data_IF_149430452982
#
_entry.id   IF_149430452982
#
_cell.length_a   1.000
_cell.length_b   1.000
_cell.length_c   1.000
_cell.angle_alpha   90.00
_cell.angle_beta   90.00
_cell.angle_gamma   90.00
#
_symmetry.space_group_name_H-M   'P 1'
#
loop_
_entity.id
_entity.type
_entity.pdbx_description
1 polymer ?
#
# COMPACT_ATOMS: atom_id res chain seq x y z
N UNK A 1 8.91 -2.24 15.51
CA UNK A 1 8.27 -3.40 14.32
C UNK A 1 7.38 -2.29 13.63
N UNK A 2 7.96 -1.46 12.98
CA UNK A 2 6.66 -0.33 12.31
C UNK A 2 6.35 -0.77 11.11
N UNK A 3 5.17 -0.95 11.11
CA UNK A 3 4.07 -1.39 10.51
C UNK A 3 3.22 -0.10 9.66
N UNK A 4 2.92 0.56 8.69
CA UNK A 4 2.54 1.35 7.95
C UNK A 4 2.88 1.54 6.65
N UNK A 5 1.94 2.39 5.71
CA UNK A 5 0.54 2.41 5.56
C UNK A 5 -0.82 1.42 5.45
N UNK A 6 -1.46 1.47 6.23
CA UNK A 6 -3.12 0.67 5.84
C UNK A 6 -3.40 1.64 4.82
N UNK A 7 -3.87 0.80 3.24
CA UNK A 7 -4.77 1.74 2.42
C UNK A 7 -5.85 1.36 2.48
N UNK A 8 -6.83 2.31 2.91
CA UNK A 8 -7.77 2.77 3.38
C UNK A 8 -8.99 2.65 1.80
N UNK A 9 -9.51 1.48 1.36
CA UNK A 9 -9.96 1.44 0.10
C UNK A 9 -11.77 2.61 1.08
N UNK A 10 -12.17 3.25 0.37
CA UNK A 10 -13.32 3.79 0.34
C UNK A 10 -13.75 4.21 -0.82
N UNK A 11 -14.42 3.24 -1.36
CA UNK A 11 -14.62 3.20 -3.18
C UNK A 11 -16.36 3.01 -2.82
N UNK A 12 -16.85 3.74 -3.17
CA UNK A 12 -18.64 4.06 -3.36
C UNK A 12 -18.88 3.09 -4.55
N UNK A 13 -19.37 2.48 -4.68
CA UNK A 13 -19.92 2.19 -6.09
C UNK A 13 -21.76 3.18 -5.95
N UNK A 14 -21.40 3.98 -6.86
CA UNK A 14 -22.76 4.02 -7.24
C UNK A 14 -23.68 3.22 -7.87
N UNK A 15 -24.67 3.11 -8.14
CA UNK A 15 -25.82 2.69 -9.60
C UNK A 15 -25.17 3.73 -10.87
N UNK A 16 -23.53 3.82 -11.30
CA UNK A 16 -23.57 4.88 -12.09
C UNK A 16 -25.11 4.33 -13.04
N UNK A 17 -25.42 5.44 -14.02
CA UNK A 17 -26.41 5.18 -15.25
C UNK A 17 -25.88 4.43 -16.37
N UNK A 18 -24.55 3.58 -16.27
CA UNK A 18 -24.23 2.97 -17.17
C UNK A 18 -24.65 1.01 -17.31
N UNK A 19 -24.89 0.88 -16.33
CA UNK A 19 -25.35 -0.73 -15.72
C UNK A 19 -26.55 -0.32 -14.68
N UNK A 20 -27.71 -0.61 -15.45
CA UNK A 20 -29.36 -0.65 -14.81
C UNK A 20 -29.12 -1.70 -13.84
N UNK A 21 -28.62 -1.83 -12.91
CA UNK A 21 -28.91 -2.67 -11.77
C UNK A 21 -30.57 -2.72 -11.10
N UNK A 22 -31.20 -3.54 -11.52
CA UNK A 22 -32.63 -3.18 -11.45
C UNK A 22 -33.37 -3.75 -10.17
N UNK A 23 -34.40 -3.45 -9.71
CA UNK A 23 -34.76 -3.42 -8.09
C UNK A 23 -34.94 -4.94 -7.79
N UNK A 24 -34.33 -5.11 -7.10
CA UNK A 24 -34.30 -6.60 -6.42
C UNK A 24 -32.78 -7.60 -6.69
N UNK A 25 -32.33 -6.86 -7.65
CA UNK A 25 -30.86 -8.02 -7.83
C UNK A 25 -30.19 -8.00 -7.06
N UNK A 26 -29.37 -9.06 -6.66
CA UNK A 26 -28.14 -9.23 -5.77
C UNK A 26 -26.73 -8.68 -6.21
N UNK A 27 -26.30 -7.80 -5.97
CA UNK A 27 -25.33 -6.84 -6.36
C UNK A 27 -23.79 -7.35 -5.91
N UNK A 28 -23.05 -7.73 -6.60
CA UNK A 28 -21.78 -8.07 -5.53
C UNK A 28 -20.89 -6.81 -6.16
N UNK A 29 -20.09 -5.68 -5.31
CA UNK A 29 -19.34 -5.18 -5.52
C UNK A 29 -17.41 -6.37 -5.65
N UNK A 30 -17.03 -6.05 -6.47
CA UNK A 30 -15.40 -6.92 -6.27
C UNK A 30 -14.13 -5.89 -6.38
N UNK A 31 -13.23 -6.33 -6.01
CA UNK A 31 -12.04 -5.98 -6.74
C UNK A 31 -11.46 -6.96 -6.52
N UNK A 32 -9.93 -6.46 -7.50
CA UNK A 32 -9.01 -7.17 -8.21
C UNK A 32 -8.11 -6.07 -8.30
N UNK A 33 -6.70 -6.85 -7.64
CA UNK A 33 -5.35 -5.77 -7.60
C UNK A 33 -4.71 -6.55 -9.14
N UNK A 34 -3.99 -5.91 -9.92
CA UNK A 34 -3.45 -5.62 -11.20
C UNK A 34 -4.24 -7.13 -11.61
N UNK A 35 -3.90 -8.46 -12.02
CA UNK A 35 -4.16 -9.43 -13.08
C UNK A 35 -4.38 -10.50 -11.98
N UNK A 36 -4.68 -10.33 -9.97
CA UNK A 36 -4.95 -11.56 -9.88
C UNK A 36 -6.42 -11.67 -9.61
N UNK A 37 -6.44 -12.90 -8.73
CA UNK A 37 -7.91 -12.97 -8.79
C UNK A 37 -9.01 -12.07 -7.87
N UNK A 38 -10.19 -11.69 -8.67
CA UNK A 38 -10.94 -10.85 -8.37
C UNK A 38 -12.02 -11.67 -7.27
N UNK A 39 -12.01 -10.59 -5.89
CA UNK A 39 -12.32 -11.10 -4.56
C UNK A 39 -13.65 -10.22 -4.58
N UNK A 40 -14.87 -10.51 -3.87
CA UNK A 40 -16.30 -9.78 -3.20
C UNK A 40 -15.40 -9.05 -1.86
N UNK A 41 -15.75 -7.78 -2.17
CA UNK A 41 -15.81 -6.53 -0.88
C UNK A 41 -17.13 -6.68 -0.42
N UNK A 42 -18.33 -6.71 -1.39
CA UNK A 42 -19.61 -6.25 -0.37
C UNK A 42 -20.74 -6.71 -1.40
N UNK A 43 -21.76 -6.92 -0.67
CA UNK A 43 -22.89 -7.92 -1.46
C UNK A 43 -24.30 -6.80 -0.84
N UNK A 44 -24.86 -6.83 -2.00
CA UNK A 44 -26.61 -6.05 -1.51
C UNK A 44 -27.38 -6.04 -2.42
N UNK A 45 -28.56 -6.01 -1.91
CA UNK A 45 -29.83 -5.64 -2.99
C UNK A 45 -29.94 -4.49 -3.38
N UNK A 46 -29.91 -4.38 -4.56
CA UNK A 46 -30.09 -2.90 -5.95
C UNK A 46 -31.61 -2.76 -5.53
N UNK A 47 -31.81 -1.27 -5.06
CA UNK A 47 -33.26 -0.90 -5.02
C UNK A 47 -33.42 0.42 -5.84
N UNK A 48 -32.33 0.40 -6.75
CA UNK A 48 -31.82 1.66 -8.10
C UNK A 48 -31.80 2.58 -7.34
N UNK A 49 -31.80 3.10 -6.40
CA UNK A 49 -31.29 4.42 -6.15
C UNK A 49 -30.37 4.76 -4.92
N UNK A 50 -30.00 3.50 -3.94
CA UNK A 50 -29.24 3.96 -2.62
C UNK A 50 -27.98 2.97 -3.27
N UNK A 51 -27.04 3.57 -2.77
CA UNK A 51 -25.81 3.01 -2.76
C UNK A 51 -25.32 1.89 -2.17
N UNK A 52 -24.51 0.80 -2.85
CA UNK A 52 -24.23 -0.61 -1.63
C UNK A 52 -22.49 0.21 -1.77
N UNK A 53 -22.63 0.93 -0.15
CA UNK A 53 -21.79 1.32 0.34
C UNK A 53 -20.17 0.17 0.75
N UNK A 54 -19.32 0.45 0.62
CA UNK A 54 -18.41 -0.18 1.25
C UNK A 54 -17.02 0.31 1.71
N UNK A 55 -15.97 -0.53 3.16
CA UNK A 55 -15.14 -0.02 2.85
C UNK A 55 -14.12 -1.69 3.33
N UNK A 56 -12.93 -1.49 2.38
CA UNK A 56 -11.84 -2.78 2.93
C UNK A 56 -10.81 -1.76 3.22
N UNK A 57 -10.19 -2.58 4.08
CA UNK A 57 -9.08 -2.66 4.56
C UNK A 57 -7.89 -3.51 4.23
N UNK A 58 -6.70 -3.21 3.31
CA UNK A 58 -5.74 -4.02 3.01
C UNK A 58 -4.44 -4.33 3.79
N UNK A 59 -3.96 -5.48 3.92
CA UNK A 59 -2.70 -4.93 4.89
C UNK A 59 -1.56 -5.60 3.96
N UNK A 60 -0.38 -4.45 4.39
CA UNK A 60 1.07 -4.91 3.40
C UNK A 60 1.93 -5.20 4.09
N UNK A 61 2.43 -6.54 3.46
CA UNK A 61 3.35 -7.33 4.87
C UNK A 61 4.19 -7.61 3.74
N UNK A 62 5.42 -7.72 3.65
CA UNK A 62 6.67 -8.30 2.94
C UNK A 62 5.95 -8.40 1.24
N UNK A 63 6.12 -7.46 1.16
CA UNK A 63 5.60 -6.83 -0.64
C UNK A 63 4.28 -7.24 -1.20
N UNK A 64 3.59 -8.54 -0.21
CA UNK A 64 2.44 -8.78 -0.38
C UNK A 64 1.05 -8.18 -0.30
N UNK A 65 0.32 -7.69 -0.63
CA UNK A 65 -1.44 -7.57 0.04
C UNK A 65 -1.89 -8.46 0.76
N UNK A 66 -2.62 -8.44 2.45
CA UNK A 66 -3.42 -9.61 2.80
C UNK A 66 -4.15 -8.79 3.03
N UNK A 67 -5.84 -9.89 2.91
CA UNK A 67 -7.11 -9.63 3.65
C UNK A 67 -7.30 -10.73 4.69
N UNK A 68 -7.20 -9.51 6.02
CA UNK A 68 -6.84 -10.23 7.33
C UNK A 68 -5.65 -11.12 7.34
N UNK A 69 -5.81 -12.58 7.18
CA UNK A 69 -4.33 -13.11 6.77
C UNK A 69 -4.19 -13.80 5.89
N UNK A 70 -5.13 -13.82 5.16
CA UNK A 70 -5.46 -14.00 3.52
C UNK A 70 -4.61 -13.36 2.44
N UNK A 71 -3.31 -13.68 2.27
CA UNK A 71 -2.54 -13.62 1.39
C UNK A 71 -3.93 -13.40 -0.34
N UNK A 72 -3.53 -12.33 -1.22
CA UNK A 72 -4.06 -11.93 -1.88
C UNK A 72 -3.62 -11.33 -3.20
N UNK A 73 -2.36 -11.25 -2.91
CA UNK A 73 -1.53 -11.13 -3.89
C UNK A 73 -0.11 -11.98 -4.41
N UNK A 74 0.75 -11.88 -5.07
CA UNK A 74 2.09 -12.32 -5.27
C UNK A 74 3.25 -11.01 -4.94
N UNK A 75 3.96 -10.87 -4.55
CA UNK A 75 5.39 -9.57 -4.29
C UNK A 75 4.85 -8.91 -5.29
N UNK A 76 4.76 -7.42 -5.23
CA UNK A 76 4.69 -6.50 -5.72
C UNK A 76 6.00 -5.87 -5.65
N UNK A 77 6.17 -5.51 -6.80
CA UNK A 77 7.07 -5.05 -7.35
C UNK A 77 7.36 -3.89 -6.73
N UNK A 78 8.49 -2.92 -5.80
CA UNK A 78 9.10 -1.50 -5.71
C UNK A 78 8.83 -0.46 -6.81
N UNK A 79 8.41 0.63 -6.43
CA UNK A 79 8.60 1.49 -7.54
C UNK A 79 7.94 1.32 -8.85
N UNK A 80 7.18 0.62 -9.26
CA UNK A 80 6.31 -0.59 -10.32
C UNK A 80 4.98 0.59 -9.79
N UNK A 81 4.21 0.96 -11.06
CA UNK A 81 2.59 1.11 -10.80
C UNK A 81 1.87 -0.32 -10.59
N UNK A 82 0.90 -0.47 -9.73
CA UNK A 82 0.34 -1.44 -9.67
C UNK A 82 -1.30 -0.64 -9.73
N UNK A 83 -2.28 -1.37 -9.71
CA UNK A 83 -3.63 -1.15 -10.07
C UNK A 83 -4.45 -1.78 -9.73
N UNK A 84 -5.52 -1.08 -8.85
CA UNK A 84 -6.34 -1.53 -7.90
C UNK A 84 -7.84 -1.06 -8.91
N UNK A 85 -8.49 -2.73 -9.49
CA UNK A 85 -9.92 -2.78 -10.37
C UNK A 85 -10.98 -2.71 -9.93
N UNK A 86 -12.20 -1.70 -9.13
CA UNK A 86 -13.03 -1.98 -8.44
C UNK A 86 -14.30 -2.35 -9.70
N UNK A 87 -15.50 -3.32 -9.60
CA UNK A 87 -16.61 -3.30 -10.04
C UNK A 87 -17.83 -3.91 -9.50
N UNK A 88 -19.15 -3.41 -10.02
CA UNK A 88 -20.20 -4.17 -9.71
C UNK A 88 -20.66 -5.11 -10.59
N UNK A 89 -21.44 -6.87 -10.19
CA UNK A 89 -22.06 -7.44 -11.02
C UNK A 89 -23.13 -7.64 -10.10
N UNK A 90 -24.45 -7.90 -10.99
CA UNK A 90 -25.60 -8.34 -10.68
C UNK A 90 -25.68 -10.24 -10.58
N UNK A 91 -26.54 -10.43 -10.35
CA UNK A 91 -27.00 -12.10 -10.80
C UNK A 91 -27.27 -12.40 -11.76
N UNK A 92 -28.11 -11.40 -12.77
CA UNK A 92 -28.56 -11.31 -14.31
C UNK A 92 -27.57 -11.36 -14.90
N UNK A 93 -25.88 -11.14 -14.17
CA UNK A 93 -25.01 -11.05 -15.12
C UNK A 93 -24.58 -9.10 -15.93
N UNK A 94 -25.18 -8.30 -15.46
CA UNK A 94 -25.12 -7.06 -15.94
C UNK A 94 -23.78 -7.10 -15.12
N UNK A 95 -22.97 -5.69 -15.59
CA UNK A 95 -21.50 -5.51 -14.98
C UNK A 95 -21.33 -3.76 -14.87
N UNK A 96 -20.85 -3.36 -14.00
CA UNK A 96 -20.67 -1.98 -14.09
C UNK A 96 -19.79 -1.29 -14.92
N UNK A 97 -19.14 -0.19 -15.21
CA UNK A 97 -17.65 0.02 -15.99
C UNK A 97 -16.80 -0.25 -14.63
N UNK A 98 -15.75 -0.21 -15.14
CA UNK A 98 -14.60 -0.60 -14.30
C UNK A 98 -13.70 0.77 -13.58
N UNK A 99 -13.75 0.91 -12.41
CA UNK A 99 -12.89 2.33 -11.51
C UNK A 99 -11.58 1.37 -11.55
N UNK A 100 -10.62 2.33 -11.71
CA UNK A 100 -9.23 1.71 -12.07
C UNK A 100 -8.52 3.26 -10.96
N UNK A 101 -7.66 2.69 -10.12
CA UNK A 101 -6.75 3.81 -9.19
C UNK A 101 -5.41 3.05 -9.39
N UNK A 102 -4.25 3.67 -9.76
CA UNK A 102 -2.64 3.47 -9.53
C UNK A 102 -1.97 3.66 -8.39
N UNK A 103 -1.18 2.60 -7.71
CA UNK A 103 -0.89 2.67 -6.17
C UNK A 103 0.42 2.22 -6.19
N UNK A 104 1.51 2.45 -5.91
CA UNK A 104 2.79 2.07 -5.40
C UNK A 104 3.29 1.32 -4.57
N UNK A 105 3.86 0.14 -4.51
CA UNK A 105 4.52 -0.85 -3.68
C UNK A 105 6.03 -0.28 -3.25
N UNK A 106 6.20 0.25 -1.16
CA UNK A 106 7.01 0.32 -0.73
C UNK A 106 7.45 -0.85 0.66
N UNK A 107 7.82 -1.60 -0.23
CA UNK A 107 8.58 -2.60 0.96
C UNK A 107 9.22 -2.18 1.95
N UNK A 108 9.26 -2.65 3.08
CA UNK A 108 9.69 -2.38 4.75
C UNK A 108 11.29 -2.64 4.36
N UNK A 109 12.16 -1.46 4.24
CA UNK A 109 13.52 -2.09 4.36
C UNK A 109 14.21 -2.12 5.43
N UNK A 110 14.92 -2.92 5.73
CA UNK A 110 15.79 -3.09 6.86
C UNK A 110 16.53 -1.60 7.31
N UNK A 111 16.89 -0.45 8.30
CA UNK A 111 17.85 0.40 8.47
C UNK A 111 18.93 0.53 7.80
N UNK A 112 19.74 1.14 6.95
CA UNK A 112 21.01 1.13 7.02
C UNK A 112 21.38 1.83 7.83
N UNK A 113 22.80 1.54 8.70
CA UNK A 113 23.65 2.34 9.19
C UNK A 113 24.67 3.01 8.88
N UNK A 114 24.59 4.20 8.42
CA UNK A 114 26.06 4.56 7.93
C UNK A 114 27.12 4.82 9.54
N UNK A 115 28.18 4.95 9.15
CA UNK A 115 29.45 5.03 10.18
C UNK A 115 30.23 5.83 9.44
N UNK A 116 30.23 6.80 9.33
CA UNK A 116 31.42 8.20 8.65
C UNK A 116 32.39 7.93 9.72
N UNK A 117 33.36 8.09 8.70
CA UNK A 117 34.92 7.68 9.54
C UNK A 117 35.29 9.17 10.25
N UNK A 118 35.83 9.29 11.05
CA UNK A 118 36.11 10.34 11.92
C UNK A 118 37.65 10.25 11.63
N UNK A 119 38.37 11.30 11.43
CA UNK A 119 39.92 11.51 10.90
C UNK A 119 40.18 11.70 12.64
N UNK A 120 41.27 10.72 12.96
CA UNK A 120 42.33 10.95 14.17
C UNK A 120 43.04 11.71 13.57
N UNK A 121 42.63 12.95 14.66
CA UNK A 121 43.98 14.28 14.79
C UNK A 121 45.38 13.40 15.28
N UNK A 122 45.90 13.11 14.35
CA UNK A 122 47.62 12.43 15.19
C UNK A 122 47.81 13.64 15.65
N UNK A 123 48.01 14.60 16.48
CA UNK A 123 48.99 15.49 16.57
C UNK A 123 48.28 16.75 18.36
N UNK A 124 47.26 16.21 18.73
CA UNK A 124 46.34 17.15 19.63
C UNK A 124 47.43 16.86 21.02
N UNK A 125 48.51 17.14 21.29
CA UNK A 125 49.61 17.19 22.37
C UNK A 125 51.13 17.22 21.39
N UNK A 126 51.45 18.51 21.20
CA UNK A 126 53.26 18.92 21.20
C UNK A 126 53.18 19.85 22.67
N UNK A 127 53.83 18.65 23.66
CA UNK A 127 54.57 19.32 24.54
C UNK A 127 55.55 20.33 24.07
N UNK A 128 55.38 22.00 24.53
CA UNK A 128 56.60 22.92 23.80
C UNK A 128 57.19 23.59 25.92
N UNK A 129 57.72 22.36 25.79
CA UNK A 129 59.03 22.53 27.65
C UNK A 129 60.01 22.71 27.35
N UNK A 130 60.81 23.34 26.47
CA UNK A 130 61.39 24.24 27.48
C UNK A 130 63.62 23.60 27.62
N UNK A 131 64.22 23.24 26.15
CA UNK A 131 65.56 23.44 26.16
C UNK A 131 66.13 23.97 26.54
N UNK A 132 65.67 24.42 27.64
CA UNK A 132 67.49 25.81 28.77
C UNK A 132 67.56 24.99 30.22
N UNK A 133 68.62 24.14 29.83
CA UNK A 133 69.54 23.47 31.20
C UNK A 133 71.04 23.42 30.83
N UNK A 134 71.48 23.29 29.85
CA UNK A 134 72.94 23.16 29.69
C UNK A 134 73.97 24.03 29.08
N UNK A 135 73.63 25.69 29.83
CA UNK A 135 74.84 26.22 29.69
C UNK A 135 75.53 26.71 30.93
N UNK A 136 76.29 25.68 31.38
CA UNK A 136 77.69 26.20 31.81
C UNK A 136 78.91 25.51 32.27
#
# INVERSE_FOLDING_TARGET
>A
MYELPLLFLGVSVHSPSFCSFHYGDIVNARYQINADTARAIATGISDGSTLISFNKQLTFRGGKRYDGITKITSALAEGTPHTLKVRAEDDQGGKSTVEERTFYAVPNRPPVLSIDAFETKNNMISRHDHDLWNSK
#
